data_IF_047958620716
#
_entry.id   IF_047958620716
#
_cell.length_a   1.000
_cell.length_b   1.000
_cell.length_c   1.000
_cell.angle_alpha   90.00
_cell.angle_beta   90.00
_cell.angle_gamma   90.00
#
_symmetry.space_group_name_H-M   'P 1'
#
loop_
_entity.id
_entity.type
_entity.pdbx_description
1 polymer ?
#
# COMPACT_ATOMS: atom_id res chain seq x y z
N UNK A 1 -5.06 5.10 14.04
CA UNK A 1 -3.86 4.90 13.27
C UNK A 1 -3.50 6.25 12.69
N UNK A 2 -3.14 7.35 12.64
CA UNK A 2 -3.18 8.38 11.41
C UNK A 2 -2.12 7.89 10.11
N UNK A 3 -3.00 8.08 9.52
CA UNK A 3 -2.75 7.55 7.73
C UNK A 3 -2.41 9.16 7.24
N UNK A 4 -1.52 9.87 6.77
CA UNK A 4 -1.17 10.53 5.63
C UNK A 4 -1.68 10.33 4.52
N UNK A 5 -2.42 11.05 3.22
CA UNK A 5 -2.44 10.66 1.72
C UNK A 5 -1.45 11.90 1.24
N UNK A 6 -0.86 11.36 0.52
CA UNK A 6 -0.07 12.35 -0.42
C UNK A 6 -0.06 12.46 -2.04
N UNK A 7 -0.83 13.04 -2.86
CA UNK A 7 -1.15 13.14 -4.10
C UNK A 7 0.48 13.41 -5.18
N UNK A 8 0.21 13.20 -5.85
CA UNK A 8 1.27 13.06 -6.89
C UNK A 8 2.65 12.90 -6.56
N UNK A 9 3.10 12.21 -6.00
CA UNK A 9 4.27 12.56 -5.21
C UNK A 9 5.77 11.29 -6.18
N UNK A 10 6.68 12.41 -5.70
CA UNK A 10 7.81 11.51 -6.29
C UNK A 10 8.26 9.90 -6.34
N UNK A 11 8.09 9.56 -5.49
CA UNK A 11 7.59 8.02 -4.95
C UNK A 11 6.67 7.43 -6.11
N UNK A 12 5.57 7.51 -5.82
CA UNK A 12 4.50 7.21 -6.33
C UNK A 12 4.38 7.10 -8.18
N UNK A 13 5.61 7.90 -8.38
CA UNK A 13 6.03 8.33 -10.01
C UNK A 13 6.86 7.11 -10.28
N UNK A 14 7.81 6.83 -9.40
CA UNK A 14 8.73 6.06 -9.01
C UNK A 14 8.04 4.54 -8.94
N UNK A 15 7.25 4.50 -8.35
CA UNK A 15 6.62 3.17 -8.62
C UNK A 15 5.29 2.91 -9.56
N UNK A 16 4.75 3.89 -10.24
CA UNK A 16 3.61 3.86 -10.99
C UNK A 16 4.87 3.30 -12.18
N UNK A 17 6.01 3.76 -12.94
CA UNK A 17 6.92 3.38 -14.02
C UNK A 17 7.61 2.01 -13.39
N UNK A 18 7.88 1.18 -12.84
CA UNK A 18 8.36 0.27 -12.10
C UNK A 18 6.87 -0.17 -12.65
N UNK A 19 5.93 -0.45 -11.90
CA UNK A 19 5.11 -1.33 -12.23
C UNK A 19 4.32 -1.32 -13.75
N UNK A 20 4.29 0.04 -14.09
CA UNK A 20 3.97 -0.05 -15.79
C UNK A 20 2.42 0.46 -15.86
N UNK A 21 2.28 1.10 -14.35
CA UNK A 21 0.54 1.28 -14.41
C UNK A 21 0.44 3.11 -14.41
N UNK A 22 -0.44 3.33 -14.88
CA UNK A 22 -1.26 4.94 -15.17
C UNK A 22 -1.54 5.44 -13.36
N UNK A 23 -1.93 4.19 -12.88
CA UNK A 23 -2.34 4.69 -11.86
C UNK A 23 -1.94 3.74 -10.43
N UNK A 24 -1.47 4.49 -9.60
CA UNK A 24 -0.75 3.68 -8.10
C UNK A 24 -1.29 4.16 -6.99
N UNK A 25 -1.34 3.07 -6.22
CA UNK A 25 -1.07 4.15 -4.76
C UNK A 25 0.15 2.85 -3.77
N UNK A 26 1.08 3.41 -3.38
CA UNK A 26 1.59 3.15 -2.91
C UNK A 26 2.16 3.56 -1.43
N UNK A 27 2.31 2.57 -0.62
CA UNK A 27 2.48 3.00 0.72
C UNK A 27 3.96 2.80 1.15
N UNK A 28 4.17 4.31 1.90
CA UNK A 28 5.28 4.54 2.73
C UNK A 28 5.39 4.80 4.38
N UNK A 29 5.83 3.47 5.17
CA UNK A 29 5.91 3.74 6.31
C UNK A 29 4.02 3.88 6.48
N UNK A 30 3.76 5.08 7.41
CA UNK A 30 2.32 5.28 7.73
C UNK A 30 1.45 6.34 6.53
N UNK A 31 2.55 6.51 5.46
CA UNK A 31 2.01 7.57 4.46
C UNK A 31 1.62 6.81 3.22
N UNK A 32 0.53 6.81 2.70
CA UNK A 32 -0.05 6.36 1.19
C UNK A 32 0.16 7.50 -0.04
N UNK A 33 0.44 7.32 -0.71
CA UNK A 33 1.36 8.19 -2.01
C UNK A 33 0.76 7.32 -3.00
N UNK A 34 -0.33 8.44 -3.68
CA UNK A 34 -0.99 8.40 -4.77
C UNK A 34 -0.39 8.78 -5.78
N UNK A 35 -0.53 8.12 -7.55
CA UNK A 35 -0.06 8.18 -8.63
C UNK A 35 -1.06 8.89 -9.80
N UNK A 36 -1.67 10.12 -9.73
CA UNK A 36 -2.74 9.88 -10.94
C UNK A 36 -4.07 9.52 -10.92
N UNK A 37 -4.10 9.28 -9.46
CA UNK A 37 -5.66 9.27 -8.58
C UNK A 37 -5.75 10.18 -7.66
N UNK A 38 -6.97 10.50 -7.79
CA UNK A 38 -7.45 11.59 -6.27
C UNK A 38 -7.66 10.90 -5.29
N UNK A 39 -7.46 11.44 -3.86
CA UNK A 39 -7.75 10.85 -2.97
C UNK A 39 -9.21 10.41 -2.47
N UNK A 40 -10.04 11.60 -3.48
CA UNK A 40 -11.81 10.86 -3.66
C UNK A 40 -11.67 9.69 -4.25
N UNK A 41 -11.42 9.65 -5.18
CA UNK A 41 -11.23 8.15 -6.24
C UNK A 41 -10.63 6.97 -5.70
N UNK A 42 -9.39 7.24 -4.79
CA UNK A 42 -8.72 6.16 -4.27
C UNK A 42 -9.72 5.60 -2.77
N UNK A 43 -10.61 6.66 -2.34
CA UNK A 43 -11.14 6.76 -0.72
C UNK A 43 -12.77 5.72 -1.77
N UNK A 44 -12.78 6.02 -2.42
CA UNK A 44 -14.30 5.47 -2.89
C UNK A 44 -14.55 3.71 -3.64
N UNK A 45 -13.18 3.39 -4.00
CA UNK A 45 -12.38 1.84 -3.66
C UNK A 45 -11.84 1.53 -2.41
N UNK A 46 -12.96 0.75 -1.87
CA UNK A 46 -12.33 0.30 -0.35
C UNK A 46 -11.66 -0.90 -0.71
N UNK A 47 -11.55 -1.87 -1.51
CA UNK A 47 -11.01 -3.22 -1.68
C UNK A 47 -9.57 -2.48 -1.66
N UNK A 48 -9.18 -1.29 -2.11
CA UNK A 48 -7.51 -1.29 -2.61
C UNK A 48 -7.32 0.00 -1.67
N UNK A 49 -8.22 1.05 -0.95
CA UNK A 49 -8.04 1.01 0.41
C UNK A 49 -7.57 0.15 1.27
N UNK A 50 -8.07 -0.96 1.45
CA UNK A 50 -7.97 -2.02 2.61
C UNK A 50 -6.55 -2.49 2.15
N UNK A 51 -6.02 -2.52 0.74
CA UNK A 51 -4.81 -3.54 0.30
C UNK A 51 -3.49 -2.49 0.83
N UNK A 52 -4.14 -1.30 0.87
CA UNK A 52 -2.93 -0.09 1.28
C UNK A 52 -2.55 0.15 2.98
N UNK A 53 -3.63 0.41 3.59
CA UNK A 53 -3.60 -0.05 4.75
C UNK A 53 -3.19 -1.53 5.37
N UNK A 54 -3.53 -2.52 4.76
CA UNK A 54 -2.50 -3.85 5.23
C UNK A 54 -1.26 -3.34 4.86
N UNK A 55 -0.74 -3.03 3.86
CA UNK A 55 0.87 -2.06 3.70
C UNK A 55 1.19 -1.40 5.20
N UNK A 56 0.66 -0.81 5.14
CA UNK A 56 0.35 0.20 6.42
C UNK A 56 0.78 -0.61 8.07
N UNK A 57 -0.16 -1.38 8.24
CA UNK A 57 -0.09 -2.39 9.39
C UNK A 57 1.13 -3.60 9.18
N UNK A 58 1.66 -3.65 7.80
CA UNK A 58 2.91 -4.63 7.93
C UNK A 58 4.05 -3.91 8.13
N UNK A 59 3.94 -1.94 7.43
CA UNK A 59 5.40 -1.40 8.14
C UNK A 59 5.38 -1.24 9.73
N UNK A 60 4.13 -1.22 10.12
CA UNK A 60 4.20 -1.37 11.97
C UNK A 60 4.67 -2.42 12.31
N UNK A 61 4.21 -3.36 12.05
CA UNK A 61 4.29 -4.45 12.24
C UNK A 61 5.71 -5.04 12.32
N UNK A 62 6.59 -4.90 11.10
CA UNK A 62 8.28 -5.15 10.57
C UNK A 62 8.93 -3.68 10.82
N UNK A 63 8.34 -2.37 11.00
CA UNK A 63 8.98 -1.44 10.67
C UNK A 63 9.80 -0.94 9.53
N UNK A 64 10.00 -0.30 8.87
CA UNK A 64 10.19 0.64 7.70
C UNK A 64 11.29 -0.07 7.16
N UNK A 65 12.75 -0.17 7.97
CA UNK A 65 13.52 -0.73 6.68
C UNK A 65 13.43 -2.04 6.66
N UNK A 66 12.60 -3.07 7.39
CA UNK A 66 12.81 -4.20 7.53
C UNK A 66 12.06 -4.84 6.41
N UNK A 67 10.46 -4.04 6.65
CA UNK A 67 10.02 -4.52 5.72
C UNK A 67 10.16 -4.33 4.23
N UNK A 68 10.97 -3.11 3.95
CA UNK A 68 11.43 -2.70 2.85
C UNK A 68 12.41 -3.87 2.46
N UNK A 69 12.98 -4.13 2.97
CA UNK A 69 13.96 -5.21 3.08
C UNK A 69 13.37 -7.16 2.58
N UNK A 70 12.67 -6.83 3.78
CA UNK A 70 11.47 -8.37 3.56
C UNK A 70 11.02 -8.14 2.47
N UNK A 71 10.52 -7.27 1.65
CA UNK A 71 9.00 -7.25 0.87
C UNK A 71 10.26 -7.57 -0.39
N UNK A 72 11.54 -6.76 -0.84
CA UNK A 72 11.76 -7.08 -1.85
C UNK A 72 13.05 -7.95 -1.88
N UNK A 73 13.27 -8.79 -1.24
CA UNK A 73 13.57 -10.21 -1.07
C UNK A 73 13.00 -11.45 -1.30
N UNK A 74 11.20 -11.27 -0.86
CA UNK A 74 10.52 -12.04 -1.23
C UNK A 74 9.94 -11.69 -2.70
N UNK A 75 9.81 -10.76 -3.29
CA UNK A 75 9.24 -10.06 -4.30
C UNK A 75 10.60 -10.36 -5.54
N UNK A 76 12.23 -10.65 -5.01
CA UNK A 76 12.89 -11.59 -5.86
C UNK A 76 12.71 -12.54 -6.03
N UNK A 77 12.51 -13.33 -4.49
CA UNK A 77 12.74 -15.03 -4.66
C UNK A 77 11.28 -15.33 -5.71
N UNK A 78 9.87 -14.94 -5.66
CA UNK A 78 8.78 -15.56 -5.67
C UNK A 78 8.16 -14.73 -6.52
N UNK A 79 8.60 -13.28 -6.83
CA UNK A 79 7.89 -12.70 -7.96
C UNK A 79 6.65 -11.75 -7.25
N UNK A 80 6.20 -10.71 -7.47
CA UNK A 80 5.17 -9.70 -7.03
C UNK A 80 3.90 -10.43 -6.55
N UNK A 81 3.67 -10.87 -7.86
CA UNK A 81 2.70 -11.70 -7.51
C UNK A 81 1.97 -12.93 -6.43
N UNK A 82 3.17 -13.45 -5.88
CA UNK A 82 3.14 -14.55 -4.70
C UNK A 82 4.23 -14.00 -3.58
N UNK A 83 4.31 -13.07 -3.75
CA UNK A 83 4.72 -12.26 -2.48
C UNK A 83 3.80 -12.32 -1.17
N UNK A 84 4.50 -12.84 0.17
CA UNK A 84 3.34 -13.20 1.33
C UNK A 84 2.33 -11.61 1.31
N UNK A 85 2.83 -10.44 1.25
CA UNK A 85 3.03 -9.83 1.83
C UNK A 85 1.60 -9.18 0.93
N UNK A 86 1.77 -9.29 -0.63
CA UNK A 86 0.62 -8.92 -1.14
C UNK A 86 -0.57 -9.92 -1.66
N UNK A 87 0.08 -11.16 -1.00
CA UNK A 87 -1.12 -11.88 -0.73
C UNK A 87 -2.23 -11.79 0.66
N UNK A 88 -1.40 -11.79 1.76
CA UNK A 88 -1.65 -10.71 2.52
C UNK A 88 -2.78 -9.94 2.52
N UNK A 89 -2.45 -8.91 1.54
CA UNK A 89 -3.32 -7.56 1.45
C UNK A 89 -4.48 -7.79 0.68
N UNK A 90 -4.04 -8.93 -0.31
CA UNK A 90 -5.76 -9.48 -1.14
C UNK A 90 -6.54 -9.90 -0.39
N UNK A 91 -6.25 -10.91 0.62
CA UNK A 91 -7.11 -11.31 1.51
C UNK A 91 -7.55 -10.37 2.03
N UNK A 92 -7.03 -9.55 2.79
CA UNK A 92 -7.60 -8.63 3.66
C UNK A 92 -8.85 -7.82 2.39
N UNK A 93 -8.17 -7.56 1.39
CA UNK A 93 -9.66 -6.91 0.10
C UNK A 93 -10.78 -7.60 0.25
N UNK A 94 -11.00 -9.07 0.19
CA UNK A 94 -12.46 -9.91 0.56
C UNK A 94 -12.28 -10.11 2.19
N UNK A 95 -11.47 -9.69 2.90
CA UNK A 95 -12.20 -9.92 4.50
C UNK A 95 -13.00 -8.81 4.75
N UNK A 96 -13.53 -9.22 6.41
CA UNK A 96 -14.76 -8.54 6.81
C UNK A 96 -13.42 -7.44 7.38
N UNK A 97 -12.88 -6.29 6.89
CA UNK A 97 -11.85 -5.83 7.04
C UNK A 97 -12.49 -4.37 7.80
N UNK A 98 -12.00 -3.89 9.41
CA UNK A 98 -12.54 -3.54 9.94
C UNK A 98 -11.73 -2.04 10.02
N UNK A 99 -12.26 -0.71 9.52
CA UNK A 99 -11.32 0.92 8.97
C UNK A 99 -11.14 1.68 10.61
N UNK A 100 -12.12 0.97 11.31
CA UNK A 100 -12.13 1.35 13.21
C UNK A 100 -10.81 2.05 13.91
N UNK A 101 -10.73 3.01 13.51
CA UNK A 101 -9.87 3.86 14.44
C UNK A 101 -8.23 4.44 13.24
N UNK A 102 -8.89 4.12 12.43
CA UNK A 102 -8.26 4.92 11.20
C UNK A 102 -8.42 6.26 10.46
N UNK A 103 -7.76 7.23 10.89
CA UNK A 103 -7.95 8.45 10.71
C UNK A 103 -6.93 9.22 9.49
N UNK A 104 -7.65 9.24 8.51
CA UNK A 104 -6.73 9.76 7.20
C UNK A 104 -6.83 11.04 7.33
N UNK A 105 -5.50 11.79 7.69
CA UNK A 105 -5.32 13.25 7.66
C UNK A 105 -4.51 13.64 6.01
#
# INVERSE_FOLDING_TARGET
>A
MKIRIREASFFARMAARKLKCNTVAAVFGSTIHLWNVSREDFLKRTPWVVHEIEHVRQFRRYGYLWFSVLYLWESARKGYYNNRFEVEARVAENGAFCLDGIEFV
#
